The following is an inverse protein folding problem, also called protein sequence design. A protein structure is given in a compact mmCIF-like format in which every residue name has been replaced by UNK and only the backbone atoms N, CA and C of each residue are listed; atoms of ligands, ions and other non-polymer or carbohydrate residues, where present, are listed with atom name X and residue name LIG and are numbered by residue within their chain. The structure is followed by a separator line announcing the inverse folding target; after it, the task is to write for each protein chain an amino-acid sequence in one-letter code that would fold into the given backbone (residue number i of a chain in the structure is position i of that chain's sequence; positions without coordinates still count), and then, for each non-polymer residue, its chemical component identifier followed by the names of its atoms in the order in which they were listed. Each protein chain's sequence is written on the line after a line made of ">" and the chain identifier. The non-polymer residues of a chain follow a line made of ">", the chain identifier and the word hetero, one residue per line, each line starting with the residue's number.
data_IF_828031211103
#
_entry.id   IF_828031211103
#
_cell.length_a   1.000
_cell.length_b   1.000
_cell.length_c   1.000
_cell.angle_alpha   90.00
_cell.angle_beta   90.00
_cell.angle_gamma   90.00
#
_symmetry.space_group_name_H-M   'P 1'
#
loop_
_entity.id
_entity.type
_entity.pdbx_description
1 polymer ?
#
# COMPACT_ATOMS: atom_id res chain seq x y z
N UNK A 1 -12.93 33.51 -31.30
CA UNK A 1 -13.03 32.89 -32.29
C UNK A 1 -11.67 31.56 -31.92
N UNK A 2 -11.54 30.19 -32.03
CA UNK A 2 -12.39 29.12 -32.24
C UNK A 2 -12.86 28.34 -31.21
N UNK A 3 -13.85 28.32 -30.85
CA UNK A 3 -15.43 27.06 -30.93
C UNK A 3 -14.79 25.62 -30.61
N UNK A 4 -15.24 25.07 -29.30
CA UNK A 4 -15.47 23.96 -28.99
C UNK A 4 -16.69 23.07 -29.98
N UNK A 5 -16.04 21.74 -29.47
CA UNK A 5 -17.72 20.79 -29.95
C UNK A 5 -16.70 19.65 -29.51
N UNK A 6 -17.66 18.80 -28.76
CA UNK A 6 -17.63 17.67 -28.54
C UNK A 6 -18.63 16.58 -29.43
N UNK A 7 -17.96 15.29 -29.03
CA UNK A 7 -19.17 14.38 -29.63
C UNK A 7 -18.34 12.69 -29.50
N UNK A 8 -19.08 12.29 -28.21
CA UNK A 8 -19.00 10.76 -27.93
C UNK A 8 -20.47 9.96 -28.79
N UNK A 9 -19.64 8.67 -28.97
CA UNK A 9 -20.63 7.45 -29.81
C UNK A 9 -19.99 7.10 -31.06
N UNK A 10 -19.98 6.35 -31.55
CA UNK A 10 -20.02 4.18 -31.05
C UNK A 10 -20.59 4.11 -32.57
N UNK A 11 -20.14 2.85 -32.74
CA UNK A 11 -20.37 1.66 -33.98
C UNK A 11 -19.08 1.75 -35.38
N UNK A 12 -18.75 0.69 -35.19
CA UNK A 12 -19.08 -0.87 -35.54
C UNK A 12 -18.97 -0.61 -37.40
N UNK A 13 -18.49 -1.85 -38.24
CA UNK A 13 -18.32 -1.97 -39.01
C UNK A 13 -17.46 -0.73 -40.00
N UNK A 14 -16.66 -1.00 -41.19
CA UNK A 14 -16.57 -2.17 -42.31
C UNK A 14 -15.60 -2.15 -43.72
N UNK A 15 -15.48 -2.85 -44.37
CA UNK A 15 -14.97 -3.35 -45.55
C UNK A 15 -13.69 -4.18 -45.13
N UNK A 16 -13.90 -5.45 -46.07
CA UNK A 16 -13.78 -5.57 -47.06
C UNK A 16 -12.81 -5.30 -48.19
N UNK A 17 -11.96 -6.37 -48.56
CA UNK A 17 -12.31 -7.04 -50.02
C UNK A 17 -10.45 -7.39 -50.25
N UNK A 18 -10.83 -8.62 -51.10
CA UNK A 18 -9.75 -9.43 -52.19
C UNK A 18 -9.39 -10.70 -51.17
N UNK A 19 -9.06 -11.22 -52.15
CA UNK A 19 -9.14 -11.98 -53.15
C UNK A 19 -9.57 -13.76 -53.41
N UNK A 20 -10.61 -13.94 -54.43
CA UNK A 20 -11.39 -15.06 -54.77
C UNK A 20 -10.30 -16.32 -54.66
N UNK A 21 -10.97 -17.83 -54.81
CA UNK A 21 -10.50 -19.05 -55.36
C UNK A 21 -9.65 -20.13 -54.80
N UNK A 22 -10.38 -21.48 -54.34
CA UNK A 22 -11.15 -22.31 -55.17
C UNK A 22 -11.92 -23.02 -54.51
N UNK A 23 -13.14 -23.68 -54.57
CA UNK A 23 -13.42 -25.89 -54.16
C UNK A 23 -13.71 -25.94 -52.46
N UNK A 24 -15.01 -26.19 -53.14
CA UNK A 24 -15.73 -26.99 -51.66
C UNK A 24 -16.13 -28.52 -52.71
N UNK A 25 -16.84 -29.49 -52.17
CA UNK A 25 -17.22 -29.57 -50.44
C UNK A 25 -16.87 -31.06 -50.37
N UNK A 26 -16.98 -31.39 -48.98
CA UNK A 26 -18.23 -32.52 -48.07
C UNK A 26 -17.86 -32.62 -46.77
N UNK A 27 -19.14 -32.48 -46.02
CA UNK A 27 -19.62 -33.24 -44.75
C UNK A 27 -18.66 -33.45 -43.73
N UNK A 28 -19.04 -33.02 -43.01
CA UNK A 28 -18.56 -34.19 -41.60
C UNK A 28 -18.43 -33.75 -40.05
N UNK A 29 -19.64 -33.20 -39.22
CA UNK A 29 -19.71 -32.99 -38.09
C UNK A 29 -19.01 -32.36 -36.91
N UNK A 30 -19.17 -31.32 -36.35
CA UNK A 30 -19.26 -30.53 -35.14
C UNK A 30 -18.02 -31.07 -33.79
N UNK A 31 -16.98 -30.49 -33.91
CA UNK A 31 -16.21 -30.15 -32.62
C UNK A 31 -15.87 -28.50 -32.32
N UNK A 32 -16.62 -27.79 -31.01
CA UNK A 32 -16.22 -26.42 -30.53
C UNK A 32 -14.99 -26.68 -30.09
N UNK A 33 -14.06 -25.89 -30.49
CA UNK A 33 -13.01 -25.70 -29.48
C UNK A 33 -12.80 -24.40 -29.11
N UNK A 34 -13.32 -24.19 -27.83
CA UNK A 34 -13.49 -23.14 -27.20
C UNK A 34 -12.05 -22.60 -27.25
N UNK A 35 -11.78 -20.97 -27.13
CA UNK A 35 -10.66 -20.51 -26.95
C UNK A 35 -10.08 -20.70 -25.82
N UNK A 36 -8.21 -20.97 -25.59
CA UNK A 36 -7.87 -20.92 -24.54
C UNK A 36 -7.03 -19.36 -23.53
N UNK A 37 -7.47 -19.63 -22.29
CA UNK A 37 -7.16 -17.60 -22.00
C UNK A 37 -5.41 -18.05 -21.85
N UNK A 38 -5.31 -17.13 -22.27
CA UNK A 38 -3.84 -16.78 -21.78
C UNK A 38 -3.12 -16.44 -20.19
N UNK A 39 -2.97 -17.45 -19.55
CA UNK A 39 -2.34 -17.25 -18.57
C UNK A 39 -0.57 -17.55 -18.67
N UNK A 40 0.11 -17.46 -19.46
CA UNK A 40 1.69 -18.03 -20.10
C UNK A 40 2.30 -18.54 -18.30
N UNK A 41 2.48 -19.70 -18.16
CA UNK A 41 3.87 -20.07 -17.56
C UNK A 41 4.71 -19.23 -17.89
N UNK A 42 5.25 -18.61 -17.37
CA UNK A 42 6.30 -17.54 -17.45
C UNK A 42 7.51 -18.88 -17.04
N UNK A 43 8.33 -19.55 -17.32
CA UNK A 43 9.59 -20.03 -16.45
C UNK A 43 10.17 -19.11 -16.14
N UNK A 44 10.56 -18.71 -15.10
CA UNK A 44 10.88 -17.68 -14.18
C UNK A 44 12.72 -18.11 -14.59
N UNK A 45 13.30 -17.18 -15.40
CA UNK A 45 15.22 -17.20 -15.34
C UNK A 45 14.81 -16.74 -13.95
N UNK A 46 16.43 -17.43 -13.88
CA UNK A 46 17.21 -17.53 -12.55
C UNK A 46 17.96 -16.13 -12.47
N UNK A 47 17.64 -15.06 -12.65
CA UNK A 47 18.11 -13.39 -12.33
C UNK A 47 17.95 -13.49 -10.46
N UNK A 48 19.37 -13.37 -10.45
CA UNK A 48 19.93 -13.35 -8.90
C UNK A 48 18.94 -12.71 -7.97
N UNK A 49 18.63 -13.29 -6.58
CA UNK A 49 17.86 -13.39 -5.54
C UNK A 49 17.87 -11.57 -5.47
N UNK A 50 16.64 -11.19 -6.24
CA UNK A 50 15.58 -10.21 -5.24
C UNK A 50 15.52 -9.96 -3.78
N UNK A 51 16.56 -9.49 -3.57
CA UNK A 51 16.19 -9.38 -1.45
C UNK A 51 15.02 -8.07 -1.53
N UNK A 52 13.70 -8.52 -1.02
CA UNK A 52 12.98 -7.75 -0.87
C UNK A 52 12.54 -7.95 0.22
N UNK A 53 12.66 -6.46 1.20
CA UNK A 53 12.43 -6.77 2.50
C UNK A 53 11.07 -7.38 2.96
N UNK A 54 10.04 -7.12 2.23
CA UNK A 54 8.86 -7.80 2.62
C UNK A 54 8.32 -8.96 1.50
N UNK A 55 7.36 -9.59 1.50
CA UNK A 55 6.61 -10.72 0.56
C UNK A 55 5.23 -11.17 1.13
N UNK A 56 4.12 -10.82 0.36
CA UNK A 56 2.96 -11.46 1.36
C UNK A 56 2.61 -12.88 -0.28
N UNK A 57 2.36 -13.90 0.62
CA UNK A 57 2.05 -15.42 -0.22
C UNK A 57 0.29 -15.36 0.15
N UNK A 58 -0.27 -15.01 -0.58
CA UNK A 58 -1.74 -15.31 -0.64
C UNK A 58 -1.97 -16.54 -0.74
N UNK A 59 -2.45 -17.53 0.36
CA UNK A 59 -3.04 -19.51 0.30
C UNK A 59 -4.82 -19.35 0.14
N UNK A 60 -4.79 -20.41 -0.54
CA UNK A 60 -6.19 -20.66 -1.01
C UNK A 60 -6.12 -22.31 -1.37
N UNK A 61 -6.81 -22.81 -1.14
CA UNK A 61 -7.31 -24.39 -2.18
C UNK A 61 -7.92 -24.12 -3.69
N UNK A 62 -7.32 -24.59 -4.48
CA UNK A 62 -7.83 -24.46 -5.76
C UNK A 62 -9.16 -24.01 -6.19
N UNK A 63 -10.03 -25.43 -5.38
CA UNK A 63 -11.91 -25.03 -5.39
C UNK A 63 -11.91 -24.04 -5.30
N UNK A 64 -11.69 -22.95 -4.18
CA UNK A 64 -12.16 -21.86 -4.00
C UNK A 64 -11.89 -20.63 -5.14
N UNK A 65 -13.16 -20.63 -5.93
CA UNK A 65 -13.23 -20.01 -6.88
C UNK A 65 -12.75 -18.40 -6.79
N UNK A 66 -12.86 -17.91 -5.84
CA UNK A 66 -12.56 -16.43 -4.95
C UNK A 66 -11.06 -15.95 -5.08
N UNK A 67 -10.00 -17.17 -4.72
CA UNK A 67 -8.92 -16.98 -4.01
C UNK A 67 -8.21 -16.28 -5.45
N UNK A 68 -8.31 -16.37 -6.39
CA UNK A 68 -7.58 -15.90 -7.88
C UNK A 68 -7.52 -14.52 -7.91
N UNK A 69 -9.11 -13.98 -7.59
CA UNK A 69 -9.54 -12.36 -7.99
C UNK A 69 -8.96 -12.14 -6.61
N UNK A 70 -8.99 -12.42 -5.53
CA UNK A 70 -8.30 -11.92 -3.98
C UNK A 70 -6.76 -11.63 -4.59
N UNK A 71 -6.46 -12.65 -4.99
CA UNK A 71 -4.69 -12.41 -5.29
C UNK A 71 -4.46 -11.35 -6.02
N UNK A 72 -5.21 -11.40 -7.52
CA UNK A 72 -4.94 -10.68 -8.62
C UNK A 72 -5.02 -9.01 -8.03
N UNK A 73 -5.92 -8.98 -6.80
CA UNK A 73 -6.69 -7.36 -6.51
C UNK A 73 -4.98 -7.10 -5.39
N UNK A 74 -4.98 -8.18 -4.54
CA UNK A 74 -3.64 -7.86 -4.07
C UNK A 74 -2.25 -7.56 -4.75
N UNK A 75 -2.42 -8.36 -5.34
CA UNK A 75 -0.95 -7.76 -6.75
C UNK A 75 -1.18 -6.59 -7.18
N UNK A 76 -2.10 -6.19 -7.41
CA UNK A 76 -1.85 -4.96 -7.99
C UNK A 76 -2.22 -3.64 -7.09
N UNK A 77 -2.18 -3.95 -5.97
CA UNK A 77 -2.14 -2.98 -5.11
C UNK A 77 -0.50 -2.60 -4.70
N UNK A 78 -0.19 -4.10 -4.19
CA UNK A 78 1.23 -4.40 -3.01
C UNK A 78 2.49 -4.45 -4.29
N UNK A 79 2.65 -5.00 -5.81
CA UNK A 79 3.34 -4.85 -6.64
C UNK A 79 3.45 -3.89 -7.30
N UNK A 80 2.55 -2.61 -7.11
CA UNK A 80 2.97 -1.42 -7.95
C UNK A 80 2.65 -1.59 -9.15
N UNK A 81 2.12 -0.30 -10.30
CA UNK A 81 2.29 -0.71 -11.55
C UNK A 81 3.44 0.26 -11.73
N UNK A 82 4.14 -0.03 -12.88
CA UNK A 82 5.49 0.57 -12.83
C UNK A 82 5.47 1.91 -13.37
N UNK A 83 4.68 2.11 -13.94
CA UNK A 83 4.01 3.92 -14.51
C UNK A 83 3.05 4.82 -13.40
N UNK A 84 2.83 4.39 -12.49
CA UNK A 84 2.23 5.30 -11.06
C UNK A 84 3.32 6.13 -10.61
N UNK A 85 3.36 7.77 -10.99
CA UNK A 85 3.91 8.27 -9.51
C UNK A 85 4.28 8.22 -8.61
N UNK A 86 3.19 7.73 -7.32
CA UNK A 86 3.05 7.73 -6.59
C UNK A 86 2.14 6.46 -6.10
N UNK A 87 3.18 5.22 -6.80
CA UNK A 87 3.32 3.86 -6.42
C UNK A 87 4.91 3.40 -6.64
N UNK A 88 6.01 4.23 -6.38
CA UNK A 88 7.15 4.78 -6.60
C UNK A 88 7.55 3.78 -4.97
N UNK A 89 8.26 2.69 -4.71
CA UNK A 89 8.66 2.44 -4.08
C UNK A 89 7.72 1.53 -2.74
N UNK A 90 6.56 0.79 -2.96
CA UNK A 90 5.31 -0.35 -2.42
C UNK A 90 6.08 -1.53 -2.42
N UNK A 91 6.52 -1.88 -3.78
CA UNK A 91 6.78 -3.11 -4.38
C UNK A 91 6.88 -4.34 -3.15
N UNK A 92 6.17 -4.73 -2.87
CA UNK A 92 5.82 -6.03 -2.29
C UNK A 92 4.92 -6.97 -2.85
N UNK A 93 6.63 -8.01 -3.24
CA UNK A 93 6.21 -9.22 -4.21
C UNK A 93 4.74 -9.76 -3.60
N UNK A 94 3.82 -10.14 -4.44
CA UNK A 94 2.67 -11.18 -4.10
C UNK A 94 3.00 -12.64 -4.65
N UNK A 95 2.97 -13.50 -3.87
CA UNK A 95 2.93 -15.11 -4.25
C UNK A 95 1.73 -15.74 -3.88
N UNK A 96 1.26 -16.62 -4.85
CA UNK A 96 0.50 -17.66 -4.58
C UNK A 96 0.61 -19.15 -4.23
N UNK A 97 -0.19 -19.44 -3.31
CA UNK A 97 -0.16 -21.33 -3.28
C UNK A 97 -1.92 -21.48 -3.20
N UNK A 98 -2.07 -22.49 -4.38
CA UNK A 98 -3.50 -22.98 -4.47
C UNK A 98 -3.68 -24.30 -4.58
N UNK A 99 -2.00 -24.79 -5.00
CA UNK A 99 -2.33 -26.54 -5.72
C UNK A 99 -1.22 -27.26 -4.53
N UNK A 100 -1.68 -28.59 -4.53
CA UNK A 100 -0.56 -28.97 -3.70
C UNK A 100 0.16 -29.59 -4.72
N UNK A 101 1.73 -29.79 -4.11
CA UNK A 101 3.13 -30.14 -4.99
C UNK A 101 3.08 -30.81 -5.74
N UNK A 102 2.53 -31.97 -5.70
CA UNK A 102 2.21 -33.08 -6.89
C UNK A 102 1.43 -33.03 -7.90
N UNK A 103 1.70 -32.88 -9.23
CA UNK A 103 0.79 -32.50 -10.37
C UNK A 103 -0.17 -33.90 -10.35
N UNK A 104 0.37 -34.90 -9.64
CA UNK A 104 -0.36 -36.29 -9.89
C UNK A 104 -1.45 -36.79 -8.76
N UNK A 105 -1.04 -35.76 -7.45
CA UNK A 105 -2.13 -36.05 -6.19
C UNK A 105 -2.69 -34.26 -5.95
N UNK A 106 -4.14 -34.24 -6.73
CA UNK A 106 -4.58 -32.85 -6.44
C UNK A 106 -5.09 -32.75 -4.68
N UNK A 107 -4.36 -33.23 -3.98
CA UNK A 107 -4.32 -33.30 -2.51
C UNK A 107 -3.48 -33.55 -2.21
N UNK A 108 -2.46 -33.84 -2.63
CA UNK A 108 -1.30 -33.50 -1.76
C UNK A 108 -1.06 -32.04 -1.22
N UNK A 109 0.09 -31.66 0.16
CA UNK A 109 0.47 -30.44 0.77
C UNK A 109 0.86 -29.67 -0.70
N UNK A 110 0.61 -28.75 -0.51
CA UNK A 110 1.61 -27.50 -1.14
C UNK A 110 2.79 -27.13 -1.10
N UNK A 111 3.32 -26.62 -1.51
CA UNK A 111 5.08 -26.30 -2.12
C UNK A 111 5.27 -25.84 -0.60
N UNK A 112 6.40 -25.81 0.22
CA UNK A 112 6.38 -24.94 1.58
C UNK A 112 6.65 -23.49 1.46
N UNK A 113 6.23 -22.88 2.12
CA UNK A 113 6.71 -21.55 2.04
C UNK A 113 8.27 -21.27 2.04
N UNK A 114 8.91 -20.67 1.38
CA UNK A 114 10.35 -20.01 1.05
C UNK A 114 10.27 -19.19 2.30
N UNK A 115 10.98 -19.37 3.51
CA UNK A 115 11.29 -18.79 4.95
C UNK A 115 12.66 -18.32 4.72
N UNK A 116 12.86 -17.50 3.84
CA UNK A 116 14.20 -17.28 3.77
C UNK A 116 15.29 -16.20 4.55
N UNK A 117 16.19 -16.09 5.42
CA UNK A 117 16.42 -15.33 6.31
C UNK A 117 16.68 -14.16 6.91
N UNK A 118 16.34 -12.86 5.38
CA UNK A 118 16.06 -11.34 5.79
C UNK A 118 14.86 -11.21 5.06
N UNK A 119 13.92 -12.08 5.10
CA UNK A 119 12.40 -11.42 4.24
C UNK A 119 11.65 -11.61 4.79
N UNK A 120 10.82 -10.43 5.73
CA UNK A 120 9.60 -10.27 6.22
C UNK A 120 8.46 -11.34 5.58
N UNK A 121 7.67 -12.35 5.85
CA UNK A 121 7.04 -13.44 4.96
C UNK A 121 5.54 -12.74 5.88
N UNK A 122 4.47 -12.59 4.98
CA UNK A 122 3.02 -12.28 5.52
C UNK A 122 2.31 -13.15 4.92
N UNK A 123 1.79 -13.87 5.27
CA UNK A 123 0.98 -15.20 4.87
C UNK A 123 -0.58 -14.87 4.87
N UNK A 124 -1.52 -14.76 4.00
CA UNK A 124 -3.04 -14.35 4.09
C UNK A 124 -3.04 -15.91 3.75
N UNK A 125 -4.03 -16.33 4.58
CA UNK A 125 -4.55 -17.36 4.70
C UNK A 125 -6.08 -17.84 4.22
N UNK A 126 -6.79 -17.80 3.37
CA UNK A 126 -8.16 -17.72 2.67
C UNK A 126 -8.45 -18.60 3.01
N UNK A 127 -9.99 -19.28 3.82
CA UNK A 127 -10.43 -20.29 3.65
C UNK A 127 -11.94 -20.15 4.31
N UNK A 128 -12.70 -21.48 3.94
CA UNK A 128 -14.35 -21.16 4.20
C UNK A 128 -14.71 -22.45 4.90
N UNK A 129 -15.68 -22.90 4.88
CA UNK A 129 -16.86 -24.22 5.53
C UNK A 129 -16.56 -25.08 4.94
N UNK A 130 -16.46 -25.41 3.94
CA UNK A 130 -16.32 -26.47 3.10
C UNK A 130 -14.70 -26.74 2.37
N UNK A 131 -14.31 -25.91 2.51
CA UNK A 131 -12.64 -26.22 2.31
C UNK A 131 -12.15 -26.71 3.35
N UNK A 132 -12.46 -26.77 5.07
CA UNK A 132 -11.99 -27.24 5.87
C UNK A 132 -12.28 -28.28 6.67
N UNK A 133 -13.49 -28.41 6.18
CA UNK A 133 -14.23 -29.75 6.53
C UNK A 133 -13.86 -31.17 5.86
N UNK A 134 -13.67 -30.41 4.12
CA UNK A 134 -13.05 -31.69 3.31
C UNK A 134 -11.34 -31.63 3.22
N UNK A 135 -10.56 -31.09 4.24
CA UNK A 135 -9.51 -31.29 3.99
C UNK A 135 -8.70 -32.33 3.72
N UNK A 136 -7.91 -33.55 2.94
CA UNK A 136 -6.68 -34.35 3.44
C UNK A 136 -6.00 -33.60 4.53
N UNK A 137 -5.90 -34.59 5.15
CA UNK A 137 -4.62 -34.54 6.64
C UNK A 137 -3.83 -33.51 5.84
N UNK A 138 -3.08 -33.28 5.17
CA UNK A 138 -1.98 -32.81 4.83
C UNK A 138 -2.34 -31.58 4.16
N UNK A 139 -3.23 -30.91 3.80
CA UNK A 139 -3.68 -28.81 4.22
C UNK A 139 -3.59 -28.39 5.39
N UNK A 140 -4.07 -29.02 6.42
CA UNK A 140 -4.18 -28.71 8.01
C UNK A 140 -2.67 -29.36 8.21
N UNK A 141 -2.19 -30.02 8.08
CA UNK A 141 -0.56 -29.78 8.39
C UNK A 141 -0.01 -29.07 8.00
N UNK A 142 -0.27 -28.82 6.36
CA UNK A 142 0.70 -27.02 5.80
C UNK A 142 0.26 -25.93 6.67
N UNK A 143 -1.19 -26.27 7.21
CA UNK A 143 -1.38 -24.69 7.84
C UNK A 143 -0.37 -24.51 9.16
N UNK A 144 -0.74 -25.86 9.92
CA UNK A 144 0.04 -25.64 10.56
C UNK A 144 1.42 -25.24 11.09
N UNK A 145 2.21 -26.35 9.93
CA UNK A 145 3.76 -25.68 9.31
C UNK A 145 3.88 -24.22 9.09
N UNK A 146 3.16 -23.65 8.91
CA UNK A 146 2.96 -21.91 8.78
C UNK A 146 2.93 -21.54 9.73
N UNK A 147 2.06 -22.13 10.81
CA UNK A 147 1.74 -21.89 11.92
C UNK A 147 2.85 -22.05 13.33
N UNK A 148 3.59 -23.03 13.35
CA UNK A 148 4.54 -23.42 14.00
C UNK A 148 5.62 -22.57 13.33
N UNK A 149 6.02 -22.62 12.30
CA UNK A 149 7.39 -21.28 11.80
C UNK A 149 7.15 -19.65 12.25
N UNK A 150 5.81 -19.30 12.15
CA UNK A 150 5.26 -18.35 12.60
C UNK A 150 5.13 -17.68 14.05
N UNK A 151 5.37 -18.68 15.49
CA UNK A 151 5.26 -18.72 16.34
C UNK A 151 6.89 -18.74 16.76
N UNK A 152 7.81 -19.75 15.97
CA UNK A 152 9.24 -19.65 16.21
C UNK A 152 9.87 -18.30 15.53
N UNK A 153 9.11 -17.72 14.31
CA UNK A 153 9.80 -16.72 14.17
C UNK A 153 8.70 -15.18 13.55
N UNK A 154 8.19 -14.92 14.99
CA UNK A 154 7.55 -13.67 15.24
C UNK A 154 8.05 -12.45 14.57
N UNK A 155 9.22 -12.33 14.58
CA UNK A 155 9.66 -10.99 13.85
C UNK A 155 9.44 -11.29 12.49
N UNK A 156 9.96 -12.31 11.70
CA UNK A 156 10.08 -12.40 10.17
C UNK A 156 8.63 -12.59 9.49
N UNK A 157 7.48 -13.77 10.49
CA UNK A 157 6.51 -14.46 9.60
C UNK A 157 5.07 -13.41 10.54
N UNK A 158 4.30 -13.21 9.85
CA UNK A 158 2.78 -12.51 10.10
C UNK A 158 2.04 -13.68 9.20
N UNK A 159 1.16 -14.41 9.91
CA UNK A 159 0.06 -15.06 9.46
C UNK A 159 -1.76 -14.51 9.74
N UNK A 160 -2.11 -14.28 7.96
CA UNK A 160 -3.33 -13.76 8.45
C UNK A 160 -4.58 -14.34 7.72
N UNK A 161 -5.06 -15.15 9.07
CA UNK A 161 -6.32 -16.33 8.40
C UNK A 161 -7.49 -15.25 7.92
N UNK A 162 -8.24 -15.52 6.96
CA UNK A 162 -9.17 -14.57 6.16
C UNK A 162 -10.20 -15.56 6.06
N UNK A 163 -11.69 -15.67 7.04
CA UNK A 163 -12.52 -16.46 7.49
C UNK A 163 -13.76 -16.07 5.76
N UNK A 164 -14.04 -16.86 4.93
CA UNK A 164 -14.71 -16.19 3.70
C UNK A 164 -15.67 -17.26 4.46
N UNK A 165 -17.20 -17.12 3.59
CA UNK A 165 -18.75 -17.79 4.35
C UNK A 165 -19.15 -17.27 5.51
N UNK A 166 -20.16 -18.25 5.85
CA UNK A 166 -20.48 -18.19 7.10
C UNK A 166 -19.34 -18.61 8.72
N UNK A 167 -20.16 -18.17 9.77
CA UNK A 167 -19.76 -18.44 10.52
C UNK A 167 -19.34 -19.66 11.62
N UNK A 168 -19.74 -20.26 10.77
CA UNK A 168 -19.54 -21.80 11.22
C UNK A 168 -18.27 -22.55 10.99
N UNK A 169 -17.68 -21.92 10.03
CA UNK A 169 -16.33 -22.30 9.97
C UNK A 169 -15.31 -22.30 10.74
N UNK A 170 -14.44 -23.37 11.02
CA UNK A 170 -13.47 -23.48 12.43
C UNK A 170 -12.69 -23.26 12.02
N UNK A 171 -11.46 -22.10 12.27
CA UNK A 171 -10.41 -21.87 11.89
C UNK A 171 -9.54 -22.91 11.64
N UNK A 172 -8.69 -23.05 10.47
CA UNK A 172 -7.32 -23.38 10.70
C UNK A 172 -6.51 -23.95 12.08
N UNK A 173 -6.49 -22.77 12.78
CA UNK A 173 -5.90 -22.65 14.10
C UNK A 173 -6.83 -21.92 15.50
N UNK A 174 -6.27 -22.75 16.49
CA UNK A 174 -7.18 -22.65 17.39
C UNK A 174 -6.84 -21.68 18.50
N UNK A 175 -5.72 -20.98 18.20
CA UNK A 175 -4.33 -20.12 19.18
C UNK A 175 -4.70 -18.78 18.30
N UNK A 176 -4.90 -18.30 17.67
CA UNK A 176 -5.42 -17.26 16.72
C UNK A 176 -6.77 -16.43 16.13
N UNK A 177 -7.10 -14.95 16.26
CA UNK A 177 -7.96 -14.72 15.41
C UNK A 177 -8.16 -14.49 13.99
N UNK A 178 -9.10 -15.28 13.63
CA UNK A 178 -9.53 -14.51 12.03
C UNK A 178 -10.00 -13.16 11.82
N UNK A 179 -9.78 -12.72 10.39
CA UNK A 179 -10.51 -11.70 9.77
C UNK A 179 -11.86 -12.70 9.07
N UNK A 180 -12.62 -12.24 9.66
CA UNK A 180 -14.57 -12.49 9.43
C UNK A 180 -14.67 -11.34 7.83
N UNK A 181 -15.23 -12.39 6.38
CA UNK A 181 -16.10 -11.64 6.03
C UNK A 181 -17.12 -10.40 6.08
N UNK A 182 -17.62 -10.74 7.73
CA UNK A 182 -18.49 -9.30 7.79
C UNK A 182 -17.55 -8.46 7.93
N UNK A 183 -16.69 -8.47 7.67
CA UNK A 183 -15.82 -6.68 7.57
C UNK A 183 -16.07 -6.10 6.35
N UNK A 184 -16.15 -6.96 5.52
CA UNK A 184 -16.27 -6.47 4.01
C UNK A 184 -17.52 -6.28 3.49
N UNK A 185 -17.91 -4.78 3.14
CA UNK A 185 -19.63 -5.08 2.29
C UNK A 185 -19.48 -5.04 1.21
N UNK A 186 -20.75 -5.72 0.80
CA UNK A 186 -21.36 -5.94 -0.77
C UNK A 186 -21.07 -7.61 -1.06
N UNK A 187 -21.65 -8.05 -2.03
CA UNK A 187 -21.59 -9.07 -2.40
C UNK A 187 -20.55 -10.38 -2.82
N UNK A 188 -19.62 -9.88 -1.97
CA UNK A 188 -18.39 -11.23 -2.18
C UNK A 188 -17.31 -10.83 -2.89
N UNK A 189 -16.61 -11.48 -3.49
CA UNK A 189 -14.65 -10.73 -4.33
C UNK A 189 -15.00 -10.35 -5.78
N UNK A 190 -16.53 -10.53 -6.06
CA UNK A 190 -16.92 -10.02 -7.25
C UNK A 190 -17.36 -8.32 -7.17
N UNK A 191 -17.50 -7.96 -6.00
CA UNK A 191 -18.17 -6.52 -5.30
C UNK A 191 -16.89 -5.57 -5.42
N UNK A 192 -16.65 -4.57 -6.15
CA UNK A 192 -15.16 -3.59 -5.67
C UNK A 192 -14.88 -3.36 -4.63
N UNK A 193 -15.91 -2.86 -3.53
CA UNK A 193 -15.83 -2.05 -2.01
C UNK A 193 -15.74 -3.28 -1.63
N UNK A 194 -16.32 -4.51 -1.63
CA UNK A 194 -15.46 -5.44 -1.22
C UNK A 194 -14.44 -5.85 -0.88
N UNK A 195 -13.87 -5.97 -2.05
CA UNK A 195 -12.05 -6.06 -2.57
C UNK A 195 -11.47 -5.08 -1.84
N UNK A 196 -11.77 -3.70 -2.28
CA UNK A 196 -10.83 -2.73 -1.36
C UNK A 196 -11.00 -2.47 0.03
N UNK A 197 -12.11 -3.64 0.71
CA UNK A 197 -11.93 -3.08 2.05
C UNK A 197 -11.28 -4.50 2.12
N UNK A 198 -11.72 -5.54 1.79
CA UNK A 198 -10.20 -6.64 2.17
C UNK A 198 -8.83 -6.58 2.36
N UNK A 199 -8.67 -5.15 1.04
CA UNK A 199 -7.20 -5.09 0.80
C UNK A 199 -7.03 -3.91 1.47
N UNK A 200 -7.66 -3.10 2.08
CA UNK A 200 -7.82 -1.85 3.25
C UNK A 200 -7.20 -2.84 5.07
N UNK A 201 -8.16 -3.78 4.92
CA UNK A 201 -8.05 -4.60 6.21
C UNK A 201 -6.30 -5.07 6.36
N UNK A 202 -5.64 -5.50 4.75
CA UNK A 202 -4.68 -6.49 4.79
C UNK A 202 -3.53 -5.76 5.28
N UNK A 203 -3.56 -3.98 3.88
CA UNK A 203 -2.90 -2.86 4.51
C UNK A 203 -2.39 -2.61 5.96
N UNK A 204 -3.41 -2.54 6.46
CA UNK A 204 -3.48 -2.08 7.89
C UNK A 204 -3.26 -2.99 8.90
N UNK A 205 -3.10 -4.51 8.92
CA UNK A 205 -2.65 -5.26 9.47
C UNK A 205 -1.33 -5.66 9.19
N UNK A 206 -0.70 -5.38 8.10
CA UNK A 206 0.77 -5.10 7.14
C UNK A 206 1.50 -3.96 8.33
N UNK A 207 0.80 -2.80 7.76
CA UNK A 207 1.34 -1.76 9.10
C UNK A 207 1.53 -1.96 10.53
N UNK A 208 0.35 -2.38 11.37
CA UNK A 208 0.54 -3.06 13.06
C UNK A 208 1.74 -3.78 13.16
N UNK A 209 1.83 -4.50 12.14
CA UNK A 209 2.71 -5.62 12.22
C UNK A 209 4.43 -5.15 12.38
N UNK A 210 4.51 -3.98 11.08
CA UNK A 210 6.29 -3.71 10.80
C UNK A 210 5.83 -2.42 11.70
N UNK A 211 4.95 -2.13 12.52
CA UNK A 211 5.17 -1.48 13.71
C UNK A 211 5.35 -2.22 15.54
N UNK A 212 5.30 -2.84 15.32
CA UNK A 212 5.80 -4.24 16.68
C UNK A 212 6.72 -4.04 16.11
N UNK A 213 7.24 -4.60 15.29
CA UNK A 213 8.79 -5.15 14.53
C UNK A 213 9.90 -3.89 14.73
N UNK A 214 9.51 -2.37 15.20
CA UNK A 214 9.54 -1.17 14.82
C UNK A 214 10.19 -1.31 16.32
N UNK A 215 8.81 -1.59 17.21
CA UNK A 215 8.98 -1.23 18.74
C UNK A 215 10.33 -2.41 19.20
N UNK A 216 9.79 -3.67 18.70
CA UNK A 216 11.19 -4.83 19.50
C UNK A 216 12.59 -4.74 19.13
N UNK A 217 12.08 -4.34 17.79
CA UNK A 217 13.79 -3.49 17.36
C UNK A 217 14.48 -2.55 18.22
N UNK A 218 13.69 -1.51 19.49
CA UNK A 218 14.08 -0.79 20.10
C UNK A 218 14.38 -1.59 21.65
N UNK A 219 13.78 -2.24 21.46
CA UNK A 219 13.41 -2.84 23.39
C UNK A 219 13.23 -4.45 23.07
N UNK A 220 13.85 -5.31 22.34
CA UNK A 220 14.20 -6.77 22.17
C UNK A 220 13.35 -7.61 23.42
N UNK A 221 13.47 -6.82 24.62
CA UNK A 221 13.43 -7.85 25.47
C UNK A 221 12.05 -8.10 25.85
N UNK A 222 10.83 -7.25 25.45
CA UNK A 222 9.40 -7.52 25.09
C UNK A 222 9.00 -8.32 23.46
N UNK A 223 8.63 -9.48 23.95
CA UNK A 223 8.16 -10.42 23.15
C UNK A 223 7.20 -9.37 21.77
N UNK A 224 7.48 -9.83 20.11
CA UNK A 224 6.76 -8.99 19.38
C UNK A 224 5.23 -9.26 19.79
N UNK A 225 4.61 -10.12 20.27
CA UNK A 225 3.09 -10.44 20.12
C UNK A 225 2.89 -10.33 21.49
N UNK A 226 3.42 -9.32 22.77
CA UNK A 226 2.81 -9.17 23.82
C UNK A 226 2.77 -7.38 23.31
N UNK A 227 3.43 -7.01 22.27
CA UNK A 227 3.57 -6.35 22.12
C UNK A 227 2.26 -4.77 21.48
N UNK A 228 1.53 -4.67 22.89
CA UNK A 228 -0.17 -3.66 22.73
C UNK A 228 0.56 -2.50 22.04
N UNK A 229 0.77 -2.22 20.87
CA UNK A 229 0.50 -1.09 20.14
C UNK A 229 -0.32 -0.04 20.21
N UNK A 230 0.31 1.18 20.60
CA UNK A 230 -1.37 2.16 20.43
C UNK A 230 -1.10 2.36 18.86
N UNK A 231 -2.74 2.44 18.56
CA UNK A 231 -3.08 2.43 17.18
C UNK A 231 -2.47 3.26 16.31
N UNK A 232 -2.41 3.07 14.94
CA UNK A 232 -1.79 3.87 13.88
C UNK A 232 -2.04 5.46 14.34
N UNK A 233 -1.35 6.50 14.61
CA UNK A 233 -1.65 7.76 14.69
C UNK A 233 -1.60 8.14 13.14
N UNK A 234 -3.22 9.08 13.35
CA UNK A 234 -2.87 10.06 12.52
C UNK A 234 -2.96 11.31 12.34
N UNK A 235 -2.72 12.75 12.03
CA UNK A 235 -2.81 13.67 12.10
C UNK A 235 -3.54 14.55 11.04
N UNK A 236 -5.21 14.80 11.18
CA UNK A 236 -5.68 15.22 10.34
C UNK A 236 -5.67 16.82 10.19
N UNK A 237 -4.80 17.57 9.37
CA UNK A 237 -4.30 18.95 8.92
C UNK A 237 -5.90 19.42 8.01
N UNK A 238 -6.33 19.99 9.08
CA UNK A 238 -7.86 21.09 8.08
C UNK A 238 -7.54 22.05 8.08
N UNK A 239 -9.01 22.77 7.33
CA UNK A 239 -9.55 23.95 7.79
C UNK A 239 -10.67 23.75 8.70
N UNK A 240 -11.19 24.42 9.84
CA UNK A 240 -12.36 24.28 10.36
C UNK A 240 -13.89 24.76 9.72
N UNK A 241 -13.56 25.67 8.53
CA UNK A 241 -14.36 26.50 8.08
C UNK A 241 -15.09 25.22 7.18
N UNK A 242 -14.65 24.60 6.07
CA UNK A 242 -14.97 24.19 5.36
C UNK A 242 -14.63 22.46 5.27
N UNK A 243 -13.82 21.97 6.05
CA UNK A 243 -13.49 20.38 5.89
C UNK A 243 -13.68 19.62 7.32
N UNK A 244 -14.59 20.03 8.35
CA UNK A 244 -14.96 19.50 9.18
C UNK A 244 -15.94 18.45 8.92
N UNK A 245 -16.45 18.71 8.66
CA UNK A 245 -17.55 16.88 7.68
C UNK A 245 -16.74 16.25 7.34
N UNK A 246 -15.76 16.03 6.42
CA UNK A 246 -14.97 15.06 6.22
C UNK A 246 -13.98 14.62 6.71
N UNK A 247 -13.64 15.72 8.77
CA UNK A 247 -12.56 14.84 8.95
C UNK A 247 -13.47 14.03 9.65
N UNK A 248 -14.72 14.32 10.48
CA UNK A 248 -15.88 13.29 11.13
C UNK A 248 -15.98 12.09 10.26
N UNK A 249 -16.09 12.46 9.22
CA UNK A 249 -16.56 11.30 8.45
C UNK A 249 -15.31 10.07 8.31
N UNK A 250 -14.14 10.59 8.43
CA UNK A 250 -12.85 9.67 8.68
C UNK A 250 -13.02 9.25 10.08
N UNK A 251 -12.92 10.05 11.02
CA UNK A 251 -12.97 9.24 12.18
C UNK A 251 -13.93 8.33 12.54
N UNK A 252 -15.15 8.50 12.23
CA UNK A 252 -16.23 7.94 12.33
C UNK A 252 -16.13 6.65 11.30
N UNK A 253 -15.13 6.31 10.33
CA UNK A 253 -15.51 5.55 9.34
C UNK A 253 -13.92 4.60 10.36
N UNK A 254 -13.22 4.93 10.61
CA UNK A 254 -11.71 4.29 11.37
C UNK A 254 -12.76 3.95 12.50
N UNK A 255 -13.37 4.38 13.56
CA UNK A 255 -13.94 3.89 14.57
C UNK A 255 -14.52 2.97 14.52
N UNK A 256 -15.60 3.14 13.54
CA UNK A 256 -16.71 1.62 13.18
C UNK A 256 -16.09 0.54 12.82
N UNK A 257 -15.10 0.89 11.74
CA UNK A 257 -14.14 -0.56 10.99
C UNK A 257 -13.05 -0.90 12.23
N UNK A 258 -12.43 -0.78 13.00
CA UNK A 258 -11.57 -1.23 13.86
C UNK A 258 -10.09 -1.48 13.04
N UNK A 259 -9.69 -1.04 12.49
CA UNK A 259 -8.19 -0.79 11.52
C UNK A 259 -7.11 -0.98 12.36
N UNK A 260 -7.58 -0.44 13.93
CA UNK A 260 -6.05 0.07 14.93
C UNK A 260 -5.37 1.45 14.28
N UNK A 261 -6.16 2.09 14.09
CA UNK A 261 -5.94 3.47 13.59
C UNK A 261 -6.09 4.16 14.91
N UNK A 262 -5.74 5.70 15.29
CA UNK A 262 -6.11 6.62 16.38
C UNK A 262 -5.79 7.77 15.42
N UNK A 263 -6.90 8.82 15.45
CA UNK A 263 -6.89 10.28 14.99
C UNK A 263 -6.63 10.77 15.82
N UNK A 264 -6.08 12.16 16.11
CA UNK A 264 -5.84 13.14 16.41
C UNK A 264 -5.72 14.56 15.10
N UNK A 265 -6.84 15.29 15.93
CA UNK A 265 -7.67 16.26 15.33
C UNK A 265 -7.19 17.66 15.47
N UNK A 266 -7.30 18.05 16.52
CA UNK A 266 -7.34 19.51 16.64
C UNK A 266 -6.44 19.94 18.37
N UNK A 267 -6.51 20.87 18.35
CA UNK A 267 -6.48 21.59 19.69
C UNK A 267 -7.16 21.15 21.03
N UNK A 268 -8.32 21.08 20.93
CA UNK A 268 -9.27 19.89 21.37
C UNK A 268 -8.79 18.95 22.58
N UNK A 269 -8.16 17.98 21.78
CA UNK A 269 -7.29 16.91 22.10
C UNK A 269 -6.08 17.28 23.00
N UNK A 270 -5.97 18.49 23.42
CA UNK A 270 -5.01 19.06 23.85
C UNK A 270 -5.50 19.18 25.11
N UNK A 271 -4.55 19.05 26.50
CA UNK A 271 -5.03 18.99 27.88
C UNK A 271 -4.83 20.49 28.28
N UNK A 272 -5.49 21.46 28.42
CA UNK A 272 -5.59 22.87 29.18
C UNK A 272 -4.31 22.75 29.73
N UNK A 273 -3.82 23.97 29.18
CA UNK A 273 -2.52 24.57 29.96
C UNK A 273 -1.31 23.77 28.71
N UNK A 274 -1.17 23.13 27.91
CA UNK A 274 -0.25 22.78 26.88
C UNK A 274 0.04 23.61 25.84
N UNK A 275 1.15 23.93 25.56
CA UNK A 275 1.81 24.22 24.34
C UNK A 275 1.60 24.08 22.75
N UNK A 276 0.36 24.97 22.15
CA UNK A 276 -0.20 24.03 20.60
C UNK A 276 1.03 23.66 19.83
N UNK A 277 2.01 24.45 19.76
CA UNK A 277 2.89 23.85 18.53
C UNK A 277 3.78 22.73 19.27
N UNK A 278 4.05 22.66 20.31
CA UNK A 278 4.96 21.68 20.51
C UNK A 278 4.00 19.96 20.52
N UNK A 279 2.84 20.32 21.19
CA UNK A 279 1.73 19.11 20.95
C UNK A 279 1.64 18.87 19.47
N UNK A 280 1.24 19.74 18.64
CA UNK A 280 1.13 19.36 17.51
C UNK A 280 2.04 18.45 16.78
N UNK A 281 3.72 19.09 16.88
CA UNK A 281 4.35 18.84 16.41
C UNK A 281 4.73 17.09 17.00
N UNK A 282 4.42 16.97 18.57
CA UNK A 282 4.46 15.41 18.55
C UNK A 282 3.40 14.53 18.00
N UNK A 283 2.38 15.33 17.81
CA UNK A 283 1.25 14.37 17.24
C UNK A 283 1.44 14.25 15.76
N UNK A 284 2.18 14.92 14.84
CA UNK A 284 2.79 14.71 13.91
C UNK A 284 3.82 13.70 13.76
N UNK A 285 4.65 13.73 14.63
CA UNK A 285 5.94 12.79 14.89
C UNK A 285 5.40 11.71 15.02
N UNK A 286 4.54 11.41 15.16
CA UNK A 286 4.06 9.50 16.05
C UNK A 286 3.19 9.26 15.25
N UNK A 287 2.87 9.89 13.80
CA UNK A 287 2.06 9.32 13.03
C UNK A 287 2.26 9.74 11.65
N UNK A 288 1.15 10.00 10.22
CA UNK A 288 1.01 10.20 9.50
C UNK A 288 0.15 11.76 9.46
N UNK A 289 0.49 12.36 8.41
CA UNK A 289 -0.02 13.58 7.79
C UNK A 289 -0.88 13.18 6.81
N UNK A 290 -2.11 13.77 7.37
CA UNK A 290 -3.83 14.28 5.92
C UNK A 290 -3.69 15.63 6.17
N UNK A 291 -3.39 15.80 4.87
CA UNK A 291 -3.63 17.05 4.42
C UNK A 291 -5.02 17.33 3.73
N UNK A 292 -5.61 17.90 4.48
CA UNK A 292 -7.39 17.79 4.20
C UNK A 292 -7.34 19.14 3.30
N UNK A 293 -7.32 19.58 1.82
CA UNK A 293 -6.81 20.76 1.26
C UNK A 293 -8.24 21.08 0.58
N UNK A 294 -9.04 21.55 1.71
CA UNK A 294 -10.10 22.51 0.64
C UNK A 294 -9.81 23.97 0.34
N UNK A 295 -10.98 24.74 0.29
CA UNK A 295 -10.47 26.44 -0.78
C UNK A 295 -10.53 26.64 0.83
N UNK A 296 -10.59 26.63 1.53
CA UNK A 296 -9.82 27.58 3.00
C UNK A 296 -8.73 27.17 3.22
N UNK A 297 -8.29 25.94 2.93
CA UNK A 297 -6.83 25.16 3.72
C UNK A 297 -5.33 26.14 3.67
N UNK A 298 -4.95 26.52 2.18
CA UNK A 298 -4.36 27.30 2.24
C UNK A 298 -4.43 28.67 2.46
N UNK A 299 -5.27 29.33 2.86
CA UNK A 299 -5.36 30.29 4.31
C UNK A 299 -4.86 30.75 5.37
N UNK A 300 -5.22 29.43 6.35
CA UNK A 300 -4.89 29.14 7.17
C UNK A 300 -3.02 29.18 7.07
N UNK A 301 -2.10 29.78 7.84
CA UNK A 301 -0.51 29.61 8.84
C UNK A 301 -0.78 28.25 9.10
N UNK A 302 -1.46 27.99 9.84
CA UNK A 302 -1.26 26.43 10.85
C UNK A 302 -1.03 25.75 10.21
N UNK A 303 -2.26 25.19 8.95
CA UNK A 303 -2.29 24.07 7.69
C UNK A 303 -1.13 23.79 7.20
N UNK A 304 -0.39 24.92 7.08
CA UNK A 304 0.81 25.33 6.09
C UNK A 304 2.11 24.64 7.13
N UNK A 305 2.12 25.45 7.92
CA UNK A 305 3.10 24.88 8.84
C UNK A 305 2.97 23.21 9.66
N UNK A 306 1.65 22.68 9.40
CA UNK A 306 1.53 21.32 9.99
C UNK A 306 2.29 20.44 8.95
N UNK A 307 2.02 21.01 7.27
CA UNK A 307 2.74 20.25 6.49
C UNK A 307 3.82 20.37 6.41
N UNK A 308 4.63 21.77 6.27
CA UNK A 308 5.65 21.80 6.54
C UNK A 308 6.58 21.11 7.43
N UNK A 309 6.30 20.78 8.87
CA UNK A 309 6.76 19.90 9.66
C UNK A 309 6.38 18.72 9.46
N UNK A 310 5.67 17.89 8.91
CA UNK A 310 5.37 16.39 8.58
C UNK A 310 6.57 16.28 7.64
N UNK A 311 7.00 17.16 6.77
CA UNK A 311 8.26 17.03 5.78
C UNK A 311 9.54 16.80 6.54
N UNK A 312 9.61 17.82 7.60
CA UNK A 312 10.60 18.06 7.92
C UNK A 312 10.96 16.72 8.62
N UNK A 313 9.58 16.21 9.60
CA UNK A 313 10.03 15.23 10.36
C UNK A 313 10.19 13.63 9.75
N UNK A 314 10.33 14.01 8.25
CA UNK A 314 9.74 13.04 7.28
C UNK A 314 8.65 11.90 7.42
N UNK A 315 7.81 12.50 8.35
CA UNK A 315 6.42 11.73 8.25
C UNK A 315 5.82 11.66 6.77
N UNK A 316 4.71 10.47 6.32
CA UNK A 316 4.00 10.09 5.76
C UNK A 316 3.06 10.80 5.68
N UNK A 317 2.80 11.76 4.29
CA UNK A 317 2.05 12.76 3.99
C UNK A 317 0.95 12.58 2.85
N UNK A 318 -0.10 12.54 3.03
CA UNK A 318 -1.18 12.70 1.92
C UNK A 318 -2.21 13.53 2.10
N UNK A 319 -2.45 14.17 0.43
CA UNK A 319 -3.36 14.85 0.53
C UNK A 319 -4.69 14.65 -0.18
N UNK A 320 -5.76 15.12 0.56
CA UNK A 320 -7.28 14.54 0.49
C UNK A 320 -7.70 15.94 0.23
N UNK A 321 -7.61 16.20 -1.24
CA UNK A 321 -7.88 17.05 -1.89
C UNK A 321 -9.45 17.09 -1.80
N UNK A 322 -10.26 18.53 -1.67
CA UNK A 322 -11.71 18.72 -1.45
C UNK A 322 -11.85 20.16 -2.34
N UNK A 323 -11.05 20.86 -3.06
CA UNK A 323 -11.26 22.31 -3.83
C UNK A 323 -12.53 22.01 -4.73
N UNK A 324 -13.77 23.65 -4.31
CA UNK A 324 -14.81 23.28 -5.24
C UNK A 324 -14.37 24.58 -5.95
N UNK A 325 -14.22 25.85 -5.58
CA UNK A 325 -14.25 26.65 -6.51
C UNK A 325 -12.49 27.55 -6.73
N UNK A 326 -11.80 28.08 -5.63
CA UNK A 326 -10.91 28.99 -5.71
C UNK A 326 -10.03 28.55 -4.96
N UNK A 327 -8.53 28.78 -4.98
CA UNK A 327 -7.72 28.57 -3.86
C UNK A 327 -7.41 29.93 -3.46
N UNK A 328 -7.00 30.78 -2.73
CA UNK A 328 -6.93 32.47 -2.53
C UNK A 328 -4.99 32.58 -2.74
N UNK A 329 -4.59 31.34 -2.41
CA UNK A 329 -3.04 31.48 -2.84
C UNK A 329 -2.53 29.76 -2.44
N UNK A 330 -2.20 29.06 -4.25
CA UNK A 330 -1.84 28.04 -3.89
C UNK A 330 -0.19 28.14 -2.97
N UNK A 331 -0.31 26.62 -2.71
CA UNK A 331 1.08 26.70 -1.71
C UNK A 331 1.79 25.78 -2.35
N UNK A 332 3.09 25.71 -2.66
CA UNK A 332 4.07 24.92 -2.91
C UNK A 332 4.61 23.80 -2.13
N UNK A 333 4.18 23.62 -0.68
CA UNK A 333 4.28 22.65 0.30
C UNK A 333 3.68 21.53 0.27
N UNK A 334 2.89 21.32 -0.53
CA UNK A 334 2.39 20.16 -0.96
C UNK A 334 2.32 18.93 -1.86
N UNK A 335 3.91 19.48 -2.94
CA UNK A 335 4.71 18.88 -3.72
C UNK A 335 4.65 17.12 -3.54
N UNK A 336 5.54 16.48 -3.98
CA UNK A 336 5.64 15.25 -3.88
C UNK A 336 5.31 14.25 -3.24
N UNK A 337 4.18 14.31 -3.06
CA UNK A 337 3.41 13.84 -1.89
C UNK A 337 1.80 12.55 -2.65
N UNK A 338 1.62 11.73 -2.28
CA UNK A 338 0.49 11.09 -2.79
C UNK A 338 -1.15 12.27 -2.74
N UNK A 339 -1.92 12.35 -3.89
CA UNK A 339 -2.60 12.93 -3.57
C UNK A 339 -4.23 12.43 -3.81
N UNK A 340 -5.51 12.71 -3.58
CA UNK A 340 -6.82 11.71 -3.61
C UNK A 340 -7.75 13.19 -3.86
N UNK A 341 -8.46 13.14 -4.79
CA UNK A 341 -9.38 13.68 -5.17
C UNK A 341 -10.70 13.25 -4.61
N UNK A 342 -11.67 13.70 -3.46
CA UNK A 342 -12.48 13.31 -2.94
C UNK A 342 -13.58 13.45 -3.55
N UNK A 343 -15.34 12.88 -4.01
CA UNK A 343 -16.40 13.64 -4.44
C UNK A 343 -17.20 13.05 -3.39
N UNK A 344 -18.09 14.37 -2.88
CA UNK A 344 -18.91 14.29 -1.95
C UNK A 344 -18.53 13.40 -0.84
N UNK A 345 -17.59 13.21 -0.27
CA UNK A 345 -17.07 12.12 0.82
C UNK A 345 -18.19 12.34 2.14
N UNK A 346 -18.76 13.12 2.71
CA UNK A 346 -19.21 13.38 3.82
C UNK A 346 -21.16 12.97 3.59
N UNK A 347 -21.48 12.30 2.46
CA UNK A 347 -22.66 12.27 2.27
C UNK A 347 -23.24 11.19 3.45
N UNK A 348 -24.25 10.77 3.70
CA UNK A 348 -24.72 9.31 4.46
C UNK A 348 -25.17 8.27 3.24
N UNK A 349 -24.66 8.00 2.19
CA UNK A 349 -24.77 7.27 1.36
C UNK A 349 -23.98 6.05 0.94
N UNK A 350 -24.10 5.35 0.61
CA UNK A 350 -23.06 4.46 0.40
C UNK A 350 -21.75 4.78 -1.09
N UNK A 351 -22.41 5.54 -1.58
CA UNK A 351 -21.15 6.64 -2.94
C UNK A 351 -20.16 7.21 -1.80
N UNK A 352 -20.54 7.64 -0.77
CA UNK A 352 -19.29 8.31 0.46
C UNK A 352 -18.72 7.36 1.01
N UNK A 353 -19.57 6.16 1.46
CA UNK A 353 -18.78 5.12 2.27
C UNK A 353 -17.83 4.52 1.15
N UNK A 354 -18.01 3.75 0.50
CA UNK A 354 -17.02 3.67 -0.79
C UNK A 354 -15.82 4.84 -1.19
N UNK A 355 -16.02 6.16 -0.84
CA UNK A 355 -14.61 6.99 -1.38
C UNK A 355 -14.28 7.10 0.36
N UNK A 356 -14.91 7.03 1.47
CA UNK A 356 -14.46 6.74 2.44
C UNK A 356 -13.24 5.38 2.70
N UNK A 357 -13.86 4.47 2.05
CA UNK A 357 -13.00 3.19 2.11
C UNK A 357 -11.84 3.27 0.76
N UNK A 358 -11.81 4.21 0.08
CA UNK A 358 -10.80 4.55 -1.00
C UNK A 358 -9.70 5.81 0.07
N UNK A 359 -10.10 6.75 0.53
CA UNK A 359 -9.08 8.04 1.23
C UNK A 359 -8.37 6.94 2.48
N UNK A 360 -9.38 5.84 3.12
CA UNK A 360 -8.59 5.24 4.06
C UNK A 360 -7.44 4.23 3.67
N UNK A 361 -7.68 3.98 2.71
CA UNK A 361 -7.08 2.96 1.98
C UNK A 361 -5.60 3.98 1.60
N UNK A 362 -5.27 4.63 0.55
CA UNK A 362 -4.91 5.51 0.39
C UNK A 362 -3.65 5.96 1.54
N UNK A 363 -4.73 6.42 2.29
CA UNK A 363 -4.04 6.92 3.65
C UNK A 363 -3.17 5.88 4.49
N UNK A 364 -3.54 4.46 4.41
CA UNK A 364 -2.37 3.50 5.31
C UNK A 364 -2.01 2.87 4.31
N UNK A 365 -1.93 2.98 2.82
CA UNK A 365 -1.02 2.73 2.23
C UNK A 365 0.43 3.44 1.93
N UNK A 366 0.19 5.00 2.40
CA UNK A 366 1.28 6.07 2.00
C UNK A 366 2.10 5.51 3.21
N UNK A 367 1.43 5.83 4.44
CA UNK A 367 1.93 5.41 5.89
C UNK A 367 2.62 3.89 5.61
N UNK A 368 2.13 2.70 5.05
CA UNK A 368 2.87 1.65 5.26
C UNK A 368 4.08 1.54 4.10
N UNK A 369 3.93 2.23 2.71
CA UNK A 369 5.21 2.61 2.39
C UNK A 369 6.33 2.80 2.85
N UNK A 370 6.03 4.00 3.55
CA UNK A 370 7.31 4.48 3.98
C UNK A 370 8.24 3.72 5.05
N UNK A 371 7.05 2.96 5.77
CA UNK A 371 7.83 1.97 6.68
C UNK A 371 8.64 0.83 5.81
N UNK A 372 8.22 0.21 4.87
CA UNK A 372 8.77 -0.41 4.19
C UNK A 372 10.05 0.36 3.69
N UNK A 373 9.87 1.71 2.82
CA UNK A 373 10.82 1.75 2.44
C UNK A 373 12.33 1.96 3.52
N UNK A 374 11.77 2.74 4.84
CA UNK A 374 12.76 2.50 6.20
C UNK A 374 13.17 1.45 6.70
N UNK A 375 12.96 0.34 5.96
CA UNK A 375 13.86 -0.75 6.02
C UNK A 375 14.72 -0.75 5.06
N UNK A 376 13.45 -0.92 3.47
CA UNK A 376 14.77 -0.93 2.57
C UNK A 376 16.37 -0.40 2.77
N UNK A 377 16.19 0.89 3.42
CA UNK A 377 17.22 1.90 3.38
C UNK A 377 18.41 1.58 3.86
N UNK A 378 18.02 0.57 4.78
CA UNK A 378 19.30 0.04 5.54
C UNK A 378 20.53 -0.22 4.64
N UNK A 379 19.89 -1.88 3.64
CA UNK A 379 20.51 -1.89 2.67
C UNK A 379 21.10 -1.32 1.33
N UNK A 380 20.29 -0.39 1.30
CA UNK A 380 20.58 0.84 0.01
C UNK A 380 21.53 1.86 0.63
N UNK A 381 21.74 1.79 1.71
CA UNK A 381 22.45 2.81 2.29
C UNK A 381 24.14 2.14 1.86
N UNK A 382 24.32 1.09 2.62
CA UNK A 382 25.83 0.50 2.14
C UNK A 382 26.26 0.51 0.72
N UNK A 383 25.54 0.36 -0.50
CA UNK A 383 25.45 0.52 -1.49
C UNK A 383 25.75 2.03 -1.96
N UNK A 384 25.00 2.66 -1.63
CA UNK A 384 25.31 4.20 -1.65
C UNK A 384 26.51 4.73 -1.21
N UNK A 385 26.71 4.24 -0.10
CA UNK A 385 27.93 4.97 0.99
C UNK A 385 29.58 4.33 -0.36
N UNK A 386 28.95 3.38 -1.03
CA UNK A 386 30.45 2.66 -1.93
C UNK A 386 30.29 2.83 -3.07
N UNK A 387 29.11 3.78 -4.08
CA UNK A 387 28.87 4.45 -4.88
C UNK A 387 29.43 5.98 -5.09
N UNK A 388 29.74 6.55 -3.49
CA UNK A 388 29.62 7.91 -3.08
C UNK A 388 30.43 8.44 -1.62
N UNK A 389 31.67 7.72 -2.26
CA UNK A 389 32.89 7.68 -1.19
C UNK A 389 32.90 8.87 -0.37
N UNK A 390 33.06 8.75 0.97
CA UNK A 390 33.08 9.99 1.46
C UNK A 390 32.35 11.00 1.74
N UNK A 391 31.05 11.02 1.29
CA UNK A 391 29.76 12.60 1.31
C UNK A 391 28.62 11.55 2.33
N UNK A 392 28.19 12.12 2.95
CA UNK A 392 26.81 12.27 3.96
C UNK A 392 25.80 11.57 3.01
N UNK A 393 25.09 10.79 3.35
CA UNK A 393 23.94 10.21 3.19
C UNK A 393 23.17 10.55 3.76
N UNK A 394 21.75 11.50 3.42
CA UNK A 394 20.82 11.76 3.99
C UNK A 394 19.79 11.01 3.48
N UNK A 395 18.41 10.57 4.09
CA UNK A 395 17.59 9.59 3.64
C UNK A 395 16.33 10.69 3.41
N UNK A 396 15.40 10.33 2.04
CA UNK A 396 14.31 11.08 2.07
C UNK A 396 13.02 9.71 1.71
N UNK A 397 12.12 9.94 2.32
CA UNK A 397 11.10 8.60 1.84
C UNK A 397 9.91 8.89 0.61
N UNK A 398 10.36 9.85 -0.38
CA UNK A 398 9.69 10.58 -1.34
C UNK A 398 10.88 11.38 -1.65
N UNK A 399 10.52 11.57 -3.44
CA UNK A 399 11.57 12.62 -4.11
C UNK A 399 11.52 13.94 -3.50
N UNK A 400 12.88 14.42 -3.59
CA UNK A 400 13.21 15.58 -2.99
C UNK A 400 12.55 16.87 -3.58
N UNK A 401 11.87 17.67 -2.66
CA UNK A 401 11.65 19.02 -2.95
C UNK A 401 12.79 20.17 -2.54
N UNK A 402 12.86 21.16 -3.05
CA UNK A 402 13.32 22.68 -2.41
C UNK A 402 13.46 22.63 -0.87
N UNK A 403 12.19 22.42 -0.25
CA UNK A 403 11.74 22.29 0.98
C UNK A 403 13.07 21.86 2.06
N UNK A 404 13.11 20.40 1.24
CA UNK A 404 13.65 18.97 2.09
C UNK A 404 15.13 19.54 2.05
N UNK A 405 15.35 20.32 0.99
CA UNK A 405 17.12 20.46 0.82
C UNK A 405 17.55 21.45 1.96
N UNK A 406 15.94 22.61 1.92
CA UNK A 406 16.29 23.97 2.55
C UNK A 406 16.40 23.13 4.19
N UNK A 407 15.68 22.22 4.76
CA UNK A 407 15.41 21.79 5.71
C UNK A 407 16.26 20.93 6.58
N UNK A 408 17.18 19.85 5.49
CA UNK A 408 18.67 19.16 5.87
C UNK A 408 19.51 20.48 5.98
N UNK A 409 19.45 21.76 5.09
CA UNK A 409 20.73 22.79 5.25
C UNK A 409 20.53 23.37 6.24
N UNK A 410 19.68 23.17 6.93
CA UNK A 410 19.72 23.93 8.39
C UNK A 410 20.35 23.39 9.45
N UNK A 411 21.21 22.05 9.17
CA UNK A 411 22.06 20.81 10.14
C UNK A 411 22.88 20.15 9.70
N UNK A 412 23.13 20.06 8.10
CA UNK A 412 24.14 20.22 7.59
C UNK A 412 24.58 20.82 6.31
N UNK A 413 25.43 21.44 6.59
CA UNK A 413 26.23 22.30 5.25
C UNK A 413 27.18 21.98 4.59
N UNK A 414 27.67 20.60 4.72
CA UNK A 414 28.48 20.26 3.53
C UNK A 414 27.87 18.59 2.64
N UNK A 415 28.83 18.60 1.72
CA UNK A 415 28.26 17.63 0.61
C UNK A 415 27.17 16.43 0.68
N UNK A 416 26.26 16.18 0.21
CA UNK A 416 25.24 15.69 0.59
C UNK A 416 24.61 14.99 -0.65
N UNK A 417 24.59 13.45 -0.53
CA UNK A 417 23.70 12.61 -1.15
C UNK A 417 22.15 12.19 -0.70
N UNK A 418 21.56 12.56 -1.45
CA UNK A 418 20.25 12.19 -1.24
C UNK A 418 19.42 10.96 -2.01
N UNK A 419 19.39 10.10 -1.26
CA UNK A 419 18.96 8.55 -1.16
C UNK A 419 17.53 8.91 -0.97
N UNK A 420 16.80 8.61 -2.07
CA UNK A 420 15.12 8.50 -2.25
C UNK A 420 14.47 7.32 -2.71
N UNK A 421 13.36 6.84 -2.92
CA UNK A 421 12.56 5.86 -3.15
C UNK A 421 13.00 5.75 -4.88
N UNK A 422 13.06 6.87 -5.32
CA UNK A 422 12.72 6.99 -6.83
C UNK A 422 11.47 7.36 -7.31
N UNK A 423 11.25 7.89 -8.96
CA UNK A 423 11.97 7.47 -10.14
C UNK A 423 13.24 8.74 -9.21
N UNK A 424 14.47 8.56 -10.25
CA UNK A 424 15.14 9.48 -10.52
C UNK A 424 14.66 10.90 -10.87
N UNK A 425 14.84 11.97 -10.16
CA UNK A 425 14.35 13.04 -11.11
C UNK A 425 14.56 13.89 -12.27
N UNK A 426 13.54 14.29 -12.59
CA UNK A 426 13.44 15.04 -14.15
C UNK A 426 14.88 15.56 -13.96
N UNK A 427 15.12 16.75 -15.52
CA UNK A 427 16.17 16.77 -15.66
C UNK A 427 16.21 18.37 -15.31
N UNK A 428 14.33 18.90 -15.62
CA UNK A 428 14.53 20.09 -14.77
C UNK A 428 14.44 20.41 -13.21
N UNK A 429 13.91 19.43 -12.84
CA UNK A 429 13.88 19.13 -11.12
C UNK A 429 14.99 19.40 -10.54
N UNK A 430 16.03 18.21 -11.19
CA UNK A 430 17.40 18.15 -10.88
C UNK A 430 18.48 19.72 -10.95
N UNK A 431 18.21 19.80 -11.99
CA UNK A 431 18.51 21.45 -12.33
C UNK A 431 18.30 22.55 -11.24
N UNK A 432 17.05 22.38 -11.11
CA UNK A 432 16.38 23.77 -10.04
C UNK A 432 16.60 23.32 -8.95
N UNK A 433 16.71 22.14 -8.59
CA UNK A 433 17.32 21.83 -6.71
C UNK A 433 18.93 21.61 -6.60
N UNK A 434 19.90 21.61 -7.69
CA UNK A 434 20.97 21.58 -7.38
C UNK A 434 21.44 22.65 -7.39
N UNK A 435 20.52 24.06 -8.36
CA UNK A 435 20.73 25.59 -8.20
C UNK A 435 21.10 26.12 -6.54
N UNK A 436 20.63 25.24 -5.54
CA UNK A 436 20.30 25.97 -4.33
C UNK A 436 21.53 25.28 -3.54
N UNK A 437 22.76 24.31 -4.23
CA UNK A 437 24.12 24.21 -4.38
C UNK A 437 24.06 22.97 -4.89
N UNK A 438 25.78 23.18 -5.63
CA UNK A 438 26.15 22.44 -6.87
C UNK A 438 27.01 20.89 -5.63
N UNK A 439 26.93 20.72 -4.71
CA UNK A 439 27.44 19.92 -3.84
C UNK A 439 26.37 18.57 -3.76
N UNK A 440 25.07 18.72 -4.06
CA UNK A 440 23.92 18.05 -4.21
C UNK A 440 24.36 17.01 -4.77
N UNK A 441 24.14 15.42 -5.02
CA UNK A 441 23.78 14.02 -5.48
C UNK A 441 22.74 13.93 -5.36
N UNK A 442 21.68 13.11 -6.15
CA UNK A 442 20.80 12.80 -5.73
C UNK A 442 20.86 11.14 -6.21
N UNK A 443 20.28 10.02 -5.34
CA UNK A 443 20.62 8.74 -5.54
C UNK A 443 19.09 7.95 -5.66
N UNK A 444 18.71 7.14 -6.62
CA UNK A 444 17.70 6.22 -6.24
C UNK A 444 17.93 4.79 -6.42
N UNK A 445 16.85 3.93 -6.22
CA UNK A 445 17.20 2.18 -6.33
C UNK A 445 17.81 2.22 -7.04
N UNK A 446 17.01 2.14 -8.60
CA UNK A 446 17.60 2.30 -10.16
C UNK A 446 18.99 2.98 -10.28
N UNK A 447 19.55 3.52 -9.52
CA UNK A 447 20.58 4.20 -10.34
C UNK A 447 22.02 3.19 -9.72
N UNK A 448 21.63 2.20 -8.63
CA UNK A 448 22.04 1.72 -7.95
C UNK A 448 22.33 0.05 -8.40
N UNK A 449 21.29 0.00 -9.49
CA UNK A 449 21.36 -1.11 -10.26
C UNK A 449 20.39 -2.18 -9.37
N UNK A 450 19.98 -1.68 -8.30
CA UNK A 450 18.81 -2.29 -7.54
C UNK A 450 17.28 -2.05 -7.79
N UNK A 451 16.36 -2.91 -9.08
CA UNK A 451 15.24 -2.78 -9.47
C UNK A 451 14.36 -2.76 -8.35
N UNK A 452 13.53 -1.60 -8.58
CA UNK A 452 12.43 -1.09 -7.50
C UNK A 452 11.79 -2.10 -7.21
#
# INVERSE_FOLDING_TARGET
>A
MYSVHSHVVGRASQCLANCASTAAPESGTIGCLAPKPRLAHSAFSRSRAQMSVLRLTVVWHRDFAGGQPIAEALAAHFEGAEDEPNSSGLTIPVRVRCEGASPMDPQSAPLPLMTGDDTINIVLLLFENDLITAFAQQWRSFAQDIRTESQNHPDRMLVLPVRLGDRSAIPPFDDIQSIPTSLFPGSGTSDTRWMRRLVLTVVAHIGNYLRRLEQHEKDPTVPIDEIQLSRFQLFLSHAKRDAMPVVTAIRDHLANNNYGVDTFIDAKDLPAGLGYEKAFSAAIRAGAVVAIRSDAYSSRPWCRWETLEGKRLLRPIIVLDLFRDTEPRVNPYGGNVPALRLVDPAAANETAQAEMDRAVLAIMTEAMRIMVWNRRVTSLKEATSKKYPGKDIKILPRPPELVDIANIRIDTPNPIVILHPGPPLSRPEDKMIRAIGGDLEFCAPSDLGVPL
#
